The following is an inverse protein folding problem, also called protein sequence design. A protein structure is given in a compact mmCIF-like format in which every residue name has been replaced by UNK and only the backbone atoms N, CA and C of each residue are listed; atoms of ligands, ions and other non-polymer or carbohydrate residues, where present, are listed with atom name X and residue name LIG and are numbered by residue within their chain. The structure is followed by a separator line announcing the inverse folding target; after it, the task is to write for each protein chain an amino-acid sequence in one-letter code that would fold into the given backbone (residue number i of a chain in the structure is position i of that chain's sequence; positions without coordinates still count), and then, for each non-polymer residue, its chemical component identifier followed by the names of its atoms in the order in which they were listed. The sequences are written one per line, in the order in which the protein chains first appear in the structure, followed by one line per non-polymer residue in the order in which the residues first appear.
data_IF_960193011828
#
_entry.id   IF_960193011828
#
_cell.length_a   1.000
_cell.length_b   1.000
_cell.length_c   1.000
_cell.angle_alpha   90.00
_cell.angle_beta   90.00
_cell.angle_gamma   90.00
#
_symmetry.space_group_name_H-M   'P 1'
#
loop_
_entity.id
_entity.type
_entity.pdbx_description
1 polymer ?
#
# COMPACT_ATOMS: atom_id res chain seq x y z
N UNK A 1 8.03 14.97 13.27
CA UNK A 1 6.81 14.46 12.51
C UNK A 1 7.16 13.56 11.73
N UNK A 2 6.88 12.81 11.22
CA UNK A 2 6.39 11.97 10.08
C UNK A 2 4.73 12.87 9.22
N UNK A 3 4.71 12.66 7.48
CA UNK A 3 3.13 12.72 7.62
C UNK A 3 2.65 11.43 7.57
N UNK A 4 1.23 11.52 7.82
CA UNK A 4 0.60 10.46 7.49
C UNK A 4 0.52 9.60 6.32
N UNK A 5 0.62 8.16 6.24
CA UNK A 5 0.23 7.25 4.81
C UNK A 5 -0.50 7.53 4.40
N UNK A 6 -1.97 8.07 5.05
CA UNK A 6 -2.78 8.31 4.36
C UNK A 6 -3.12 9.69 3.24
N UNK A 7 -2.33 10.92 3.77
CA UNK A 7 -2.10 11.67 2.88
C UNK A 7 -1.50 11.72 1.62
N UNK A 8 -1.10 10.35 1.32
CA UNK A 8 -0.67 10.02 -0.10
C UNK A 8 -1.40 8.64 -0.68
N UNK A 9 -3.00 8.64 0.18
CA UNK A 9 -3.86 7.81 -0.90
C UNK A 9 -4.64 8.62 -1.30
N UNK A 10 -4.88 8.44 -2.28
CA UNK A 10 -5.98 9.48 -3.10
C UNK A 10 -7.65 8.93 -2.95
N UNK A 11 -7.57 7.69 -2.71
CA UNK A 11 -8.65 7.21 -2.20
C UNK A 11 -8.95 7.32 -0.87
N UNK A 12 -8.07 7.80 0.13
CA UNK A 12 -8.66 8.19 1.33
C UNK A 12 -8.43 9.91 1.59
N UNK A 13 -8.71 10.84 0.56
CA UNK A 13 -8.83 11.96 0.26
C UNK A 13 -7.24 12.76 0.39
N UNK A 14 -6.05 12.21 0.54
CA UNK A 14 -4.80 12.79 0.11
C UNK A 14 -4.59 13.50 -1.15
N UNK A 15 -4.27 14.32 -1.16
CA UNK A 15 -3.85 15.65 -2.04
C UNK A 15 -2.41 15.35 -2.11
N UNK A 16 -1.47 14.53 -3.23
CA UNK A 16 -0.46 14.59 -3.65
C UNK A 16 0.28 15.80 -4.47
N UNK A 17 -0.39 16.61 -5.15
CA UNK A 17 -0.11 17.65 -5.60
C UNK A 17 0.72 18.85 -4.57
N UNK A 18 -0.15 18.95 -2.88
CA UNK A 18 0.27 20.01 -2.07
C UNK A 18 1.77 19.16 -1.21
N UNK A 19 1.58 17.74 -1.22
CA UNK A 19 2.79 17.57 -0.87
C UNK A 19 4.33 17.27 -1.72
N UNK A 20 3.88 17.50 -2.96
CA UNK A 20 4.72 17.92 -4.30
C UNK A 20 5.40 19.16 -4.13
N UNK A 21 4.23 20.09 -3.60
CA UNK A 21 5.01 21.21 -3.52
C UNK A 21 4.83 21.78 -2.26
N UNK A 22 5.25 21.23 -1.07
CA UNK A 22 5.75 21.18 -0.06
C UNK A 22 7.14 20.71 -0.10
N UNK A 23 7.56 19.70 -1.28
CA UNK A 23 8.96 19.43 -1.13
C UNK A 23 9.72 20.27 -2.16
N UNK A 24 8.90 21.17 -3.29
CA UNK A 24 9.86 22.13 -3.80
C UNK A 24 9.86 23.51 -3.06
N UNK A 25 8.80 23.73 -2.27
CA UNK A 25 9.00 24.73 -1.42
C UNK A 25 10.31 24.17 -0.19
N UNK A 26 10.75 23.12 0.12
CA UNK A 26 11.87 22.63 1.03
C UNK A 26 12.80 22.50 0.15
N UNK A 27 13.03 23.29 -1.32
CA UNK A 27 14.42 22.40 -2.25
C UNK A 27 14.50 21.39 -2.13
N UNK A 28 13.68 20.58 -2.27
CA UNK A 28 13.72 18.76 -2.38
C UNK A 28 13.29 17.97 -3.33
N UNK A 29 13.52 16.99 -3.57
CA UNK A 29 12.74 16.47 -4.78
C UNK A 29 11.42 15.91 -4.66
N UNK A 30 10.67 16.27 -5.50
CA UNK A 30 8.98 15.86 -5.37
C UNK A 30 9.14 14.61 -6.00
N UNK A 31 9.71 14.18 -6.93
CA UNK A 31 9.68 12.58 -7.28
C UNK A 31 9.71 11.63 -5.99
N UNK A 32 10.31 11.85 -4.79
CA UNK A 32 10.33 10.80 -3.78
C UNK A 32 8.73 11.02 -3.47
N UNK A 33 7.53 11.77 -3.59
CA UNK A 33 6.11 11.41 -3.34
C UNK A 33 5.75 10.47 -4.27
N UNK A 34 6.04 10.33 -5.49
CA UNK A 34 5.90 9.19 -6.24
C UNK A 34 6.17 8.29 -5.73
N UNK A 35 7.20 8.14 -5.86
CA UNK A 35 8.03 6.96 -4.97
C UNK A 35 7.19 5.94 -4.37
N UNK A 36 7.11 6.93 -2.76
CA UNK A 36 6.10 6.70 -1.57
C UNK A 36 4.63 6.15 -2.40
N UNK A 37 3.86 6.84 -3.33
CA UNK A 37 2.57 6.37 -3.64
C UNK A 37 2.67 5.01 -4.52
N UNK A 38 3.48 5.03 -5.35
CA UNK A 38 4.23 3.65 -6.57
C UNK A 38 4.43 2.29 -4.81
N UNK A 39 4.93 2.52 -4.33
CA UNK A 39 5.81 1.61 -3.20
C UNK A 39 4.37 0.67 -2.46
N UNK A 40 3.47 2.15 -1.97
CA UNK A 40 2.55 1.59 -1.25
C UNK A 40 1.18 1.05 -2.04
N UNK A 41 1.02 1.39 -3.33
CA UNK A 41 -0.13 0.61 -4.58
C UNK A 41 0.61 -0.75 -3.96
N UNK A 42 2.41 -0.87 -4.53
CA UNK A 42 2.30 -2.46 -4.59
C UNK A 42 2.60 -2.83 -3.25
N UNK A 43 2.80 -2.58 -2.12
CA UNK A 43 2.23 -3.15 -1.01
C UNK A 43 0.79 -3.50 -0.41
N UNK A 44 -0.11 -2.20 -0.84
CA UNK A 44 -1.64 -3.09 -0.67
C UNK A 44 -1.84 -4.21 -1.64
N UNK A 45 -1.71 -4.29 -2.86
CA UNK A 45 -1.84 -5.66 -3.83
C UNK A 45 -1.07 -6.83 -3.37
N UNK A 46 0.61 -6.75 -2.67
CA UNK A 46 0.77 -7.77 -2.44
C UNK A 46 0.05 -8.57 -0.88
N UNK A 47 -0.46 -7.23 -0.37
CA UNK A 47 -1.33 -7.53 1.01
C UNK A 47 -2.36 -8.37 0.39
N UNK A 48 -3.13 -8.17 -0.38
CA UNK A 48 -4.70 -8.83 -0.97
C UNK A 48 -4.34 -9.90 -1.37
N UNK A 49 -3.22 -9.93 -2.34
CA UNK A 49 -2.73 -11.25 -2.98
C UNK A 49 -2.34 -12.66 -2.04
N UNK A 50 -1.47 -12.30 -0.66
CA UNK A 50 -1.11 -12.45 0.69
C UNK A 50 -2.50 -13.16 1.15
N UNK A 51 -3.37 -12.37 1.54
CA UNK A 51 -4.57 -12.50 2.22
C UNK A 51 -5.20 -13.70 1.57
N UNK A 52 -5.16 -13.64 -0.10
CA UNK A 52 -6.18 -15.38 -0.85
C UNK A 52 -5.42 -16.16 -0.51
N UNK A 53 -4.06 -16.32 -0.99
CA UNK A 53 -2.98 -17.32 -0.49
C UNK A 53 -3.17 -17.74 0.34
N UNK A 54 -3.67 -17.14 1.82
CA UNK A 54 -3.90 -17.47 2.73
C UNK A 54 -5.24 -18.23 3.04
N UNK A 55 -6.36 -17.93 2.76
CA UNK A 55 -7.61 -18.30 2.03
C UNK A 55 -7.42 -19.92 1.56
N UNK A 56 -6.84 -20.06 0.25
CA UNK A 56 -6.63 -20.93 -0.16
C UNK A 56 -5.81 -22.11 0.74
N UNK A 57 -4.87 -21.76 0.78
CA UNK A 57 -4.10 -23.09 2.08
C UNK A 57 -4.90 -23.47 3.35
N UNK A 58 -5.45 -22.42 3.43
CA UNK A 58 -6.82 -22.93 4.61
C UNK A 58 -7.94 -23.66 4.57
N UNK A 59 -8.54 -23.40 3.04
CA UNK A 59 -9.25 -24.56 2.16
C UNK A 59 -8.38 -25.84 1.89
N UNK A 60 -7.29 -26.11 1.46
CA UNK A 60 -6.80 -27.08 1.12
C UNK A 60 -6.59 -27.99 2.11
N UNK A 61 -6.13 -26.89 3.42
CA UNK A 61 -5.81 -28.15 4.80
C UNK A 61 -7.29 -28.68 5.07
N UNK A 62 -8.20 -27.92 5.10
CA UNK A 62 -9.87 -28.52 6.07
C UNK A 62 -9.85 -29.79 4.74
N UNK A 63 -9.75 -29.46 3.43
CA UNK A 63 -10.35 -30.55 3.02
C UNK A 63 -9.15 -31.99 2.57
N UNK A 64 -7.89 -31.94 2.97
CA UNK A 64 -7.23 -32.77 3.36
C UNK A 64 -7.62 -33.52 4.97
N UNK A 65 -7.54 -32.87 5.47
CA UNK A 65 -8.48 -33.10 7.26
C UNK A 65 -9.34 -33.91 7.04
N UNK A 66 -10.36 -33.53 5.72
CA UNK A 66 -11.82 -34.62 5.91
C UNK A 66 -11.30 -36.19 5.08
N UNK A 67 -10.37 -35.96 4.68
CA UNK A 67 -10.02 -37.53 3.76
C UNK A 67 -9.17 -38.52 5.05
N UNK A 68 -8.51 -37.83 5.70
CA UNK A 68 -7.63 -38.73 7.15
C UNK A 68 -9.09 -39.16 7.84
#
# INVERSE_FOLDING_TARGET
MVLDLECFRADKGGDLGKIRENQIKRFKDPAVVDKVVDDDNKWRKLRHDLDNWNKLKNVCSKEIGKKM
#
